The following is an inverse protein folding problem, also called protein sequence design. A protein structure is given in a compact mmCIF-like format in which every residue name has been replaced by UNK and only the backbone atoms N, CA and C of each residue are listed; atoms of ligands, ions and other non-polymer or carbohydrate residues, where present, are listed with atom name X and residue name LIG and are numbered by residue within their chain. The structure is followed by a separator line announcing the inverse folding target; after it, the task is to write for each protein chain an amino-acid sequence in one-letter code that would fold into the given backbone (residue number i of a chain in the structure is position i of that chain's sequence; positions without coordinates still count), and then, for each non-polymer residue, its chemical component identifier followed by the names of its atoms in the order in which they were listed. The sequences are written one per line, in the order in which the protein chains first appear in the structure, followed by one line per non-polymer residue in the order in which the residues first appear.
data_IF_826156396402
#
_entry.id   IF_826156396402
#
_cell.length_a   1.000
_cell.length_b   1.000
_cell.length_c   1.000
_cell.angle_alpha   90.00
_cell.angle_beta   90.00
_cell.angle_gamma   90.00
#
_symmetry.space_group_name_H-M   'P 1'
#
loop_
_entity.id
_entity.type
_entity.pdbx_description
1 polymer ?
#
# COMPACT_ATOMS: atom_id res chain seq x y z
N UNK A 1 24.98 -4.26 -12.54
CA UNK A 1 23.66 -4.18 -12.91
C UNK A 1 22.68 -3.09 -11.32
N UNK A 2 21.49 -2.59 -11.67
CA UNK A 2 20.77 -1.98 -10.43
C UNK A 2 19.31 -2.64 -10.23
N UNK A 3 18.80 -2.94 -9.28
CA UNK A 3 17.82 -2.94 -8.80
C UNK A 3 16.90 -1.47 -8.54
N UNK A 4 16.08 -1.18 -9.23
CA UNK A 4 15.55 -0.17 -8.99
C UNK A 4 14.73 0.08 -7.64
N UNK A 5 13.84 -1.18 -7.05
CA UNK A 5 13.15 -1.71 -5.69
C UNK A 5 13.17 -2.67 -5.22
N UNK A 6 13.19 -2.78 -4.32
CA UNK A 6 12.73 -3.96 -3.86
C UNK A 6 11.63 -4.05 -2.98
N UNK A 7 10.48 -4.36 -3.28
CA UNK A 7 8.61 -4.31 -2.73
C UNK A 7 8.81 -5.28 -1.95
N UNK A 8 8.63 -4.97 -0.61
CA UNK A 8 7.84 -6.06 0.25
C UNK A 8 6.61 -6.10 0.40
N UNK A 9 5.60 -6.90 0.13
CA UNK A 9 3.63 -7.21 0.25
C UNK A 9 3.70 -7.50 1.74
N UNK A 10 2.96 -7.21 2.29
CA UNK A 10 2.39 -7.33 3.99
C UNK A 10 0.94 -7.51 3.63
N UNK A 11 0.47 -8.51 3.89
CA UNK A 11 -0.87 -8.87 3.63
C UNK A 11 -1.62 -8.49 5.52
N UNK A 12 -2.17 -7.12 5.68
CA UNK A 12 -2.33 -6.91 7.02
C UNK A 12 -4.14 -6.47 7.24
N UNK A 13 -4.67 -7.22 7.93
CA UNK A 13 -5.74 -7.37 8.73
C UNK A 13 -5.27 -5.96 9.73
N UNK A 14 -6.22 -4.74 10.01
CA UNK A 14 -6.56 -3.55 10.47
C UNK A 14 -5.64 -3.51 12.25
N UNK A 15 -5.27 -3.19 12.23
CA UNK A 15 -4.55 -3.02 13.82
C UNK A 15 -3.90 -4.37 13.90
N UNK A 16 -2.80 -5.14 13.08
CA UNK A 16 -1.52 -5.96 13.53
C UNK A 16 0.09 -5.38 12.68
N UNK A 17 -0.45 -3.97 12.46
CA UNK A 17 0.63 -3.13 11.42
C UNK A 17 1.86 -3.17 12.11
N UNK A 18 2.25 -3.17 12.84
CA UNK A 18 3.96 -2.77 13.81
C UNK A 18 4.86 -3.62 13.59
N UNK A 19 4.58 -4.81 14.24
CA UNK A 19 5.81 -6.16 14.39
C UNK A 19 5.74 -6.67 12.62
N UNK A 20 4.39 -6.49 11.76
CA UNK A 20 5.14 -6.76 10.53
C UNK A 20 5.60 -5.97 9.73
N UNK A 21 5.16 -4.78 9.64
CA UNK A 21 6.30 -3.49 9.29
C UNK A 21 7.75 -3.60 9.67
N UNK A 22 7.91 -4.14 10.80
CA UNK A 22 9.21 -4.16 11.25
C UNK A 22 9.71 -4.84 10.62
N UNK A 23 9.33 -6.54 11.13
CA UNK A 23 9.82 -7.68 9.98
C UNK A 23 10.29 -7.42 8.63
N UNK A 24 9.16 -6.80 7.67
CA UNK A 24 9.48 -6.46 6.43
C UNK A 24 10.65 -5.50 6.30
N UNK A 25 11.10 -4.58 7.24
CA UNK A 25 12.10 -4.12 7.43
C UNK A 25 12.97 -4.66 7.50
N UNK A 26 13.25 -5.46 8.40
CA UNK A 26 14.14 -7.01 8.54
C UNK A 26 14.55 -7.86 7.10
N UNK A 27 13.05 -8.34 6.75
CA UNK A 27 13.55 -8.78 5.03
C UNK A 27 14.01 -7.71 4.40
N UNK A 28 13.83 -6.73 3.92
CA UNK A 28 14.11 -5.95 3.16
C UNK A 28 15.28 -5.39 3.11
N UNK A 29 16.19 -5.52 4.58
CA UNK A 29 17.29 -4.88 4.56
C UNK A 29 18.24 -6.18 4.46
N UNK A 30 17.87 -7.41 4.65
CA UNK A 30 18.78 -8.61 4.21
C UNK A 30 19.10 -8.94 2.80
N UNK A 31 17.99 -8.69 2.34
CA UNK A 31 18.11 -8.29 0.39
C UNK A 31 19.04 -7.46 0.00
N UNK A 32 18.67 -6.64 0.46
CA UNK A 32 19.34 -4.90 0.15
C UNK A 32 21.30 -5.71 0.59
N UNK A 33 21.30 -6.36 1.83
CA UNK A 33 22.71 -7.13 2.47
C UNK A 33 23.18 -7.76 1.25
N UNK A 34 21.99 -8.64 0.42
CA UNK A 34 22.83 -9.73 -0.24
C UNK A 34 23.06 -9.48 -1.80
N UNK A 35 22.32 -8.67 -1.90
CA UNK A 35 22.39 -7.79 -3.36
C UNK A 35 23.64 -6.80 -3.48
N UNK A 36 24.09 -6.14 -2.16
CA UNK A 36 24.94 -5.70 -2.37
C UNK A 36 26.79 -6.24 -2.04
N UNK A 37 26.51 -7.42 -1.44
CA UNK A 37 27.34 -8.69 -1.37
C UNK A 37 27.36 -8.84 -2.76
N UNK A 38 26.73 -8.97 -3.91
CA UNK A 38 26.61 -9.24 -5.19
C UNK A 38 27.03 -8.62 -6.02
N UNK A 39 27.54 -6.92 -5.70
CA UNK A 39 27.94 -6.32 -6.55
C UNK A 39 26.17 -5.48 -7.05
N UNK A 40 25.15 -5.72 -6.39
CA UNK A 40 23.92 -4.90 -7.53
C UNK A 40 23.59 -3.62 -6.43
N UNK A 41 23.60 -2.87 -7.01
CA UNK A 41 22.91 -1.50 -5.93
C UNK A 41 21.21 -1.56 -6.49
N UNK A 42 20.47 -1.68 -4.74
CA UNK A 42 19.41 -1.40 -4.96
C UNK A 42 19.16 0.30 -4.57
N UNK A 43 17.99 0.77 -4.89
CA UNK A 43 17.94 2.35 -5.05
C UNK A 43 16.77 2.48 -4.01
N UNK A 44 15.97 1.60 -3.49
CA UNK A 44 14.91 2.01 -3.05
C UNK A 44 14.41 0.89 -2.15
N UNK A 45 13.83 0.73 -1.13
CA UNK A 45 12.84 -0.47 -0.48
C UNK A 45 11.75 0.19 0.01
N UNK A 46 10.54 -0.47 -0.75
CA UNK A 46 9.08 -0.19 -0.75
C UNK A 46 8.27 -1.25 -0.31
N UNK A 47 6.90 -0.68 0.87
CA UNK A 47 6.11 -1.57 1.63
C UNK A 47 5.22 -1.71 0.36
N UNK A 48 4.16 -2.60 0.22
CA UNK A 48 3.25 -2.60 -0.30
C UNK A 48 1.49 -3.33 0.59
N UNK A 49 1.05 -2.70 0.21
CA UNK A 49 -0.46 -3.16 1.15
C UNK A 49 -1.47 -3.74 0.18
N UNK A 50 -2.76 -4.63 0.47
CA UNK A 50 -3.70 -4.83 -0.53
C UNK A 50 -4.37 -3.92 -0.91
N UNK A 51 -5.31 -3.40 -1.67
CA UNK A 51 -6.40 -2.03 -1.71
C UNK A 51 -6.96 -1.98 -0.44
N UNK A 52 -6.83 -1.08 -0.52
CA UNK A 52 -7.88 0.11 0.54
C UNK A 52 -9.24 -0.04 0.96
N UNK A 53 -9.90 -0.48 -0.29
CA UNK A 53 -11.37 -1.29 -0.51
C UNK A 53 -11.65 -2.55 0.57
N UNK A 54 -10.62 -2.97 0.02
CA UNK A 54 -10.27 -4.82 0.97
C UNK A 54 -10.55 -4.32 2.47
N UNK A 55 -9.76 -3.37 3.09
CA UNK A 55 -8.96 -3.34 4.32
C UNK A 55 -10.20 -2.79 4.85
N UNK A 56 -10.92 -1.66 3.97
CA UNK A 56 -11.53 -0.94 4.90
C UNK A 56 -13.13 -0.85 4.54
N UNK A 57 -13.76 -2.05 3.89
CA UNK A 57 -14.75 -2.14 3.59
C UNK A 57 -15.99 -2.25 4.52
N UNK A 58 -15.65 -2.36 5.72
CA UNK A 58 -16.06 -2.77 6.86
C UNK A 58 -16.04 -2.27 7.85
N UNK A 59 -15.36 -1.31 7.91
CA UNK A 59 -15.18 -0.04 8.92
C UNK A 59 -16.41 0.95 8.88
N UNK A 60 -17.15 0.74 8.35
CA UNK A 60 -18.97 1.62 8.99
C UNK A 60 -18.80 2.91 9.08
N UNK A 61 -19.17 3.48 10.12
CA UNK A 61 -19.29 4.93 10.87
C UNK A 61 -17.50 5.26 10.99
N UNK A 62 -16.81 4.14 11.43
CA UNK A 62 -15.70 4.76 11.83
C UNK A 62 -14.26 5.13 10.85
N UNK A 63 -14.69 4.39 9.22
CA UNK A 63 -13.70 4.42 8.25
C UNK A 63 -12.67 5.61 8.08
N UNK A 64 -13.07 6.85 8.58
CA UNK A 64 -12.33 8.11 7.88
C UNK A 64 -11.50 8.13 9.17
N UNK A 65 -11.68 7.43 10.33
CA UNK A 65 -10.78 7.68 11.19
C UNK A 65 -9.93 6.87 11.26
N UNK A 66 -10.29 5.41 10.71
CA UNK A 66 -9.62 4.33 10.80
C UNK A 66 -8.46 4.52 9.72
N UNK A 67 -8.86 4.87 8.25
CA UNK A 67 -8.04 5.29 7.55
C UNK A 67 -6.84 5.89 7.80
N UNK A 68 -7.33 7.21 8.25
CA UNK A 68 -6.04 8.27 8.48
C UNK A 68 -5.03 7.74 9.84
N UNK A 69 -5.87 7.08 10.70
CA UNK A 69 -5.11 6.70 11.62
C UNK A 69 -4.08 5.43 11.32
N UNK A 70 -4.50 4.37 10.38
CA UNK A 70 -3.38 3.31 10.00
C UNK A 70 -2.26 4.08 8.68
N UNK A 71 -2.55 5.27 8.02
CA UNK A 71 -2.04 6.00 7.40
C UNK A 71 -0.55 6.56 8.01
N UNK A 72 -0.68 7.50 9.02
CA UNK A 72 0.16 8.05 9.77
C UNK A 72 0.79 6.95 10.77
N UNK A 73 0.50 5.66 11.33
CA UNK A 73 0.90 4.69 11.80
C UNK A 73 2.14 4.08 10.63
N UNK A 74 1.73 3.69 9.53
CA UNK A 74 2.67 3.07 9.12
C UNK A 74 3.64 4.45 8.51
N UNK A 75 3.27 5.39 7.72
CA UNK A 75 4.15 6.22 7.75
C UNK A 75 5.34 6.39 9.11
N UNK A 76 4.98 6.94 10.33
CA UNK A 76 6.00 6.55 10.91
C UNK A 76 6.15 5.22 11.47
N UNK A 77 6.04 3.71 11.22
CA UNK A 77 6.75 2.82 11.40
C UNK A 77 7.10 2.41 10.35
N UNK A 78 7.49 2.89 8.80
CA UNK A 78 8.24 2.75 7.73
C UNK A 78 9.28 3.41 7.90
N UNK A 79 9.40 4.52 8.37
CA UNK A 79 10.50 5.51 8.37
C UNK A 79 11.12 5.12 9.14
N UNK A 80 11.00 4.26 10.64
CA UNK A 80 11.44 3.51 11.62
C UNK A 80 12.38 2.26 10.80
N UNK A 81 11.85 2.23 9.94
CA UNK A 81 12.06 0.71 9.37
C UNK A 81 12.84 0.75 7.97
N UNK A 82 13.06 2.04 7.60
CA UNK A 82 13.81 2.59 6.40
C UNK A 82 13.56 1.85 5.00
N UNK A 83 12.61 2.02 4.95
CA UNK A 83 11.60 2.31 3.94
C UNK A 83 11.57 3.64 3.10
N UNK A 84 11.56 3.48 1.75
CA UNK A 84 11.33 5.03 1.00
C UNK A 84 10.51 5.42 0.93
N UNK A 85 9.76 4.41 0.39
CA UNK A 85 7.81 4.62 0.03
C UNK A 85 7.34 3.27 0.67
N UNK A 86 5.49 3.51 0.90
CA UNK A 86 4.66 3.02 0.82
C UNK A 86 3.54 3.29 -0.42
N UNK A 87 3.12 1.86 -0.63
CA UNK A 87 1.98 2.10 -1.34
C UNK A 87 0.67 1.54 -0.50
N UNK A 88 -0.08 2.59 -0.11
CA UNK A 88 -1.21 2.32 0.94
C UNK A 88 -2.45 1.48 0.04
N UNK A 89 -2.25 1.13 -1.50
CA UNK A 89 -3.06 0.43 -1.89
C UNK A 89 -3.85 0.74 -2.80
N UNK A 90 -4.34 0.11 -3.37
CA UNK A 90 -5.75 0.62 -4.49
C UNK A 90 -7.09 0.84 -4.30
N UNK A 91 -7.59 1.89 -4.33
CA UNK A 91 -8.90 2.29 -4.57
C UNK A 91 -9.48 1.98 -5.73
N UNK A 92 -10.30 0.94 -5.28
CA UNK A 92 -11.07 0.54 -6.56
C UNK A 92 -12.31 0.56 -6.58
N UNK A 93 -12.22 1.84 -7.80
CA UNK A 93 -13.74 2.58 -8.44
C UNK A 93 -14.55 1.73 -9.04
N UNK A 94 -13.85 0.95 -9.72
CA UNK A 94 -14.41 0.30 -10.63
C UNK A 94 -15.47 -1.36 -10.11
N UNK A 95 -15.38 -2.05 -9.12
CA UNK A 95 -15.43 -3.48 -8.78
C UNK A 95 -16.21 -3.21 -7.43
N UNK A 96 -15.80 -1.86 -6.58
CA UNK A 96 -16.69 -1.59 -5.65
C UNK A 96 -18.07 -0.73 -5.28
N UNK A 97 -18.98 -0.74 -4.45
CA UNK A 97 -19.85 0.24 -4.19
C UNK A 97 -19.69 1.66 -4.25
N UNK A 98 -19.92 2.94 -4.80
CA UNK A 98 -19.86 4.19 -4.66
C UNK A 98 -20.33 4.46 -2.64
N UNK A 99 -20.98 3.94 -2.28
CA UNK A 99 -20.99 4.52 -1.22
C UNK A 99 -19.60 3.97 -0.13
N UNK A 100 -18.70 2.98 -0.76
CA UNK A 100 -17.56 2.80 -0.09
C UNK A 100 -16.47 3.65 -0.33
N UNK A 101 -16.34 3.66 -1.64
CA UNK A 101 -14.76 4.11 -2.71
C UNK A 101 -15.02 5.21 -2.33
N UNK A 102 -16.11 6.35 -2.51
CA UNK A 102 -16.09 7.57 -2.39
C UNK A 102 -15.34 8.24 -1.70
N UNK A 103 -15.94 7.85 -0.46
CA UNK A 103 -14.97 8.29 0.73
C UNK A 103 -13.99 7.93 0.98
N UNK A 104 -13.17 7.01 0.42
CA UNK A 104 -11.96 6.99 0.54
C UNK A 104 -11.21 7.50 -0.50
N UNK A 105 -12.18 8.06 -1.08
CA UNK A 105 -11.38 8.81 -2.24
C UNK A 105 -10.67 10.68 -1.74
N UNK A 106 -12.24 10.86 -0.82
CA UNK A 106 -12.01 12.21 -0.07
C UNK A 106 -10.92 12.36 0.47
N UNK A 107 -10.69 10.92 1.29
CA UNK A 107 -9.23 11.44 2.24
C UNK A 107 -7.53 11.31 2.24
N UNK A 108 -8.29 11.09 0.75
CA UNK A 108 -6.46 11.08 -0.18
C UNK A 108 -5.93 12.77 0.13
N UNK A 109 -6.46 13.66 -0.06
CA UNK A 109 -5.85 14.94 0.15
C UNK A 109 -5.18 14.96 1.47
N UNK A 110 -6.25 14.29 2.86
CA UNK A 110 -5.79 14.73 4.14
C UNK A 110 -4.19 13.21 3.98
N UNK A 111 -3.94 12.49 3.74
CA UNK A 111 -3.66 11.75 3.99
C UNK A 111 -2.24 11.80 2.98
N UNK A 112 -1.81 12.42 1.97
CA UNK A 112 -1.00 13.09 1.21
C UNK A 112 -0.23 14.35 2.33
N UNK A 113 -1.18 14.99 2.35
CA UNK A 113 -0.95 16.28 3.34
C UNK A 113 0.18 16.34 4.33
N UNK A 114 -0.43 14.63 5.22
CA UNK A 114 0.01 14.82 6.26
C UNK A 114 0.52 13.41 6.73
N UNK A 115 1.42 12.37 5.43
CA UNK A 115 2.29 11.69 5.06
C UNK A 115 3.37 12.15 4.87
N UNK A 116 4.57 11.72 4.49
CA UNK A 116 5.79 11.70 3.80
C UNK A 116 6.26 10.27 2.89
N UNK A 117 5.73 9.47 3.00
CA UNK A 117 6.03 8.01 2.39
C UNK A 117 4.84 7.31 1.77
N UNK A 118 3.64 7.67 2.05
CA UNK A 118 2.65 7.31 1.36
C UNK A 118 2.05 7.79 -0.07
N UNK A 119 1.79 6.71 -0.73
CA UNK A 119 1.02 6.64 -1.90
C UNK A 119 -0.22 5.92 -1.74
N UNK A 120 -1.43 6.67 -2.29
CA UNK A 120 -2.63 6.19 -2.61
C UNK A 120 -3.09 5.85 -4.08
N UNK A 121 -3.16 4.99 -4.71
CA UNK A 121 -3.71 4.83 -5.92
C UNK A 121 -5.36 4.82 -6.27
N UNK A 122 -5.89 4.63 -7.32
CA UNK A 122 -7.40 5.02 -7.37
C UNK A 122 -7.65 3.97 -9.02
N UNK A 123 -8.47 3.30 -9.26
CA UNK A 123 -8.64 2.59 -10.47
C UNK A 123 -9.20 3.30 -11.34
N UNK A 124 -9.31 3.91 -12.14
CA UNK A 124 -10.50 4.86 -13.13
C UNK A 124 -10.64 4.32 -14.36
N UNK A 125 -10.16 3.75 -14.61
CA UNK A 125 -10.10 2.27 -16.36
C UNK A 125 -9.40 1.14 -15.95
N UNK A 126 -10.30 0.34 -16.71
CA UNK A 126 -9.76 -1.01 -17.04
C UNK A 126 -10.06 -1.47 -19.20
N UNK A 127 -8.95 -2.15 -19.11
CA UNK A 127 -9.37 -2.52 -20.73
C UNK A 127 -9.93 -3.88 -20.10
N UNK A 128 -11.20 -3.71 -20.55
CA UNK A 128 -12.18 -5.09 -21.33
C UNK A 128 -11.11 -5.95 -21.75
N UNK A 129 -10.87 -7.08 -21.04
CA UNK A 129 -10.10 -8.06 -22.16
C UNK A 129 -10.41 -8.78 -23.15
N UNK A 130 -10.33 -8.33 -24.61
CA UNK A 130 -10.68 -8.35 -25.47
C UNK A 130 -10.28 -10.11 -25.54
N UNK A 131 -11.35 -10.96 -25.63
CA UNK A 131 -11.61 -12.33 -25.70
C UNK A 131 -11.75 -13.22 -24.73
N UNK A 132 -13.34 -13.32 -24.27
CA UNK A 132 -13.67 -13.91 -23.36
C UNK A 132 -15.00 -13.48 -23.87
N UNK A 133 -15.64 -14.48 -25.29
CA UNK A 133 -16.82 -14.47 -25.26
C UNK A 133 -17.98 -14.71 -23.87
N UNK A 134 -18.88 -13.85 -23.89
CA UNK A 134 -20.37 -14.38 -23.21
C UNK A 134 -20.44 -15.42 -23.31
N UNK A 135 -20.24 -16.77 -22.54
CA UNK A 135 -21.10 -17.78 -22.80
C UNK A 135 -21.95 -17.92 -21.74
N UNK A 136 -23.29 -17.55 -22.86
CA UNK A 136 -24.24 -17.12 -22.23
C UNK A 136 -24.87 -18.66 -21.90
#
# INVERSE_FOLDING_TARGET
MKVRAITVGIPVPPGTQSRLVSRAGTIALAIREALDRAGIESQTVRLALPPVTDRFTNSGASMSRDVLDEAAFLDESSRLSDFGHVSFGTIDTLGTPDAIWSPLLDLVPEIISTTSLISVTATVATRKPSGLAEIN
#
